data_IF_887554705352
#
_entry.id   IF_887554705352
#
_cell.length_a   1.000
_cell.length_b   1.000
_cell.length_c   1.000
_cell.angle_alpha   90.00
_cell.angle_beta   90.00
_cell.angle_gamma   90.00
#
_symmetry.space_group_name_H-M   'P 1'
#
loop_
_entity.id
_entity.type
_entity.pdbx_description
1 polymer ?
#
# COMPACT_ATOMS: atom_id res chain seq x y z
N UNK A 1 11.61 -14.38 -1.93
CA UNK A 1 11.05 -13.95 -2.82
C UNK A 1 10.78 -14.82 -3.98
N UNK A 2 9.54 -15.39 -3.92
CA UNK A 2 8.75 -16.55 -4.69
C UNK A 2 8.54 -15.40 -5.95
N UNK A 3 8.77 -15.41 -6.98
CA UNK A 3 8.69 -14.94 -8.13
C UNK A 3 6.88 -15.32 -8.30
N UNK A 4 6.16 -14.19 -8.20
CA UNK A 4 4.94 -14.02 -8.84
C UNK A 4 4.18 -14.77 -9.75
N UNK A 5 3.24 -15.62 -9.57
CA UNK A 5 2.77 -15.73 -11.10
C UNK A 5 1.89 -14.88 -11.52
N UNK A 6 1.71 -13.57 -11.30
CA UNK A 6 0.68 -12.16 -11.91
C UNK A 6 1.99 -12.04 -12.73
N UNK A 7 1.68 -10.93 -13.40
CA UNK A 7 2.38 -10.33 -14.61
C UNK A 7 2.15 -8.67 -13.77
N UNK A 8 1.02 -8.35 -13.69
CA UNK A 8 0.46 -7.29 -12.46
C UNK A 8 0.23 -7.54 -11.03
N UNK A 9 0.36 -6.36 -10.10
CA UNK A 9 0.03 -6.36 -8.95
C UNK A 9 -0.85 -4.96 -8.36
N UNK A 10 -0.96 -4.99 -7.50
CA UNK A 10 -2.11 -4.00 -6.82
C UNK A 10 -1.22 -3.39 -5.93
N UNK A 11 -1.33 -1.98 -5.95
CA UNK A 11 -0.42 -0.82 -5.31
C UNK A 11 -1.91 -0.57 -4.38
N UNK A 12 -1.59 -0.29 -2.98
CA UNK A 12 -2.43 0.38 -2.50
C UNK A 12 -1.61 1.55 -1.12
N UNK A 13 -2.34 3.04 -1.43
CA UNK A 13 -1.79 4.09 -0.58
C UNK A 13 -3.00 4.45 0.33
N UNK A 14 -3.01 4.62 1.64
CA UNK A 14 -3.79 5.48 2.55
C UNK A 14 -3.15 6.46 3.30
N UNK A 15 -3.74 7.67 3.23
CA UNK A 15 -3.21 8.73 4.29
C UNK A 15 -4.02 8.90 5.24
N UNK A 16 -3.56 8.90 6.70
CA UNK A 16 -4.50 9.42 7.71
C UNK A 16 -3.86 10.28 8.44
N UNK A 17 -4.42 11.32 8.61
CA UNK A 17 -4.60 12.84 9.60
C UNK A 17 -4.62 12.45 10.73
N UNK A 18 -3.76 12.34 12.11
CA UNK A 18 -3.66 12.12 13.73
C UNK A 18 -4.47 13.23 14.19
N UNK A 19 -5.23 12.82 15.33
CA UNK A 19 -6.02 13.82 16.14
C UNK A 19 -4.89 14.15 17.10
N UNK A 20 -4.17 13.53 17.50
CA UNK A 20 -2.93 13.97 18.53
C UNK A 20 -1.57 13.26 18.46
N UNK A 21 -0.56 13.51 18.73
CA UNK A 21 0.64 12.88 18.51
C UNK A 21 1.24 11.83 18.66
N UNK A 22 1.74 11.02 18.27
CA UNK A 22 1.91 9.17 18.19
C UNK A 22 2.15 8.99 20.08
N UNK A 23 2.72 9.86 20.77
CA UNK A 23 3.71 9.86 21.88
C UNK A 23 2.28 9.93 22.62
N UNK A 24 1.32 10.53 22.11
CA UNK A 24 0.09 10.60 23.56
C UNK A 24 -0.89 9.76 23.92
N UNK A 25 -0.67 9.45 25.34
CA UNK A 25 -1.27 8.26 25.90
C UNK A 25 -2.36 7.68 25.16
N UNK A 26 -3.26 8.96 24.82
CA UNK A 26 -4.69 8.55 23.35
C UNK A 26 -4.37 7.80 22.26
N UNK A 27 -3.27 7.65 22.08
CA UNK A 27 -2.18 7.08 20.89
C UNK A 27 -2.18 5.81 21.31
N UNK A 28 -1.78 5.37 22.48
CA UNK A 28 -1.37 4.02 22.71
C UNK A 28 -1.80 3.32 22.11
N UNK A 29 -3.19 3.01 22.67
CA UNK A 29 -3.95 1.68 21.68
C UNK A 29 -3.84 1.61 20.01
N UNK A 30 -3.52 2.51 19.82
CA UNK A 30 -3.31 2.04 18.13
C UNK A 30 -1.69 1.78 18.08
N UNK A 31 -0.83 2.31 18.70
CA UNK A 31 0.58 2.23 18.52
C UNK A 31 0.68 0.49 18.85
N UNK A 32 0.09 0.18 20.08
CA UNK A 32 0.00 -1.20 20.76
C UNK A 32 -0.21 -2.22 19.36
N UNK A 33 -1.22 -2.01 18.44
CA UNK A 33 -1.83 -2.65 17.45
C UNK A 33 -0.84 -2.83 16.49
N UNK A 34 0.36 -1.43 15.71
CA UNK A 34 1.26 -1.69 14.63
C UNK A 34 1.96 -3.02 14.61
N UNK A 35 2.33 -3.46 15.29
CA UNK A 35 3.15 -4.58 15.47
C UNK A 35 2.46 -6.02 15.10
N UNK A 36 1.25 -5.85 15.56
CA UNK A 36 0.07 -7.65 15.46
C UNK A 36 -0.42 -6.89 13.79
N UNK A 37 -0.81 -5.61 13.19
CA UNK A 37 -1.03 -5.46 12.12
C UNK A 37 -0.25 -5.63 10.95
N UNK A 38 1.08 -5.04 11.58
CA UNK A 38 2.23 -5.51 10.37
C UNK A 38 2.20 -6.99 9.74
N UNK A 39 2.57 -7.35 11.32
CA UNK A 39 2.41 -8.73 11.42
C UNK A 39 1.50 -9.84 10.15
N UNK A 40 0.49 -9.33 10.46
CA UNK A 40 -0.67 -10.22 10.11
C UNK A 40 -0.95 -9.80 8.66
N UNK A 41 -0.58 -8.57 8.06
CA UNK A 41 -0.44 -8.49 6.26
C UNK A 41 1.10 -8.86 6.57
N UNK A 42 2.05 -8.97 7.07
CA UNK A 42 2.75 -9.91 6.40
C UNK A 42 2.47 -11.48 6.43
N UNK A 43 1.84 -12.24 7.02
CA UNK A 43 1.92 -13.13 6.72
C UNK A 43 0.44 -13.89 6.20
N UNK A 44 -0.09 -12.50 5.53
CA UNK A 44 -1.23 -12.86 4.47
C UNK A 44 -1.16 -13.39 3.37
N UNK A 45 -2.12 -14.37 2.77
CA UNK A 45 -2.18 -14.48 1.78
C UNK A 45 -2.07 -13.85 0.63
N UNK A 46 -0.83 -13.88 -0.39
CA UNK A 46 -1.00 -12.48 -1.73
C UNK A 46 -0.67 -11.17 -0.95
N UNK A 47 0.24 -10.91 -0.03
CA UNK A 47 0.56 -10.14 0.03
C UNK A 47 2.40 -10.05 -0.15
N UNK A 48 2.72 -8.96 -0.75
CA UNK A 48 3.87 -8.69 -1.45
C UNK A 48 4.90 -8.02 -0.85
N UNK A 49 4.66 -7.03 -0.61
CA UNK A 49 5.06 -5.63 -0.01
C UNK A 49 4.29 -4.39 0.96
N UNK A 50 5.39 -4.08 1.88
CA UNK A 50 4.53 -2.57 1.97
C UNK A 50 6.00 -2.06 2.30
N UNK A 51 5.58 -0.58 2.79
CA UNK A 51 7.02 0.79 2.72
C UNK A 51 7.29 0.24 4.40
N UNK A 52 8.40 0.34 4.39
CA UNK A 52 8.94 0.57 5.87
C UNK A 52 10.01 1.65 5.47
N UNK A 53 10.69 2.50 7.10
CA UNK A 53 11.44 3.41 7.07
C UNK A 53 12.93 2.62 6.91
N UNK A 54 13.70 2.85 6.60
CA UNK A 54 15.38 1.80 6.27
C UNK A 54 15.38 1.83 7.41
N UNK A 55 15.54 0.55 8.48
CA UNK A 55 16.03 0.20 9.77
C UNK A 55 15.09 0.59 10.69
N UNK A 56 13.75 0.62 10.59
CA UNK A 56 12.57 0.92 11.21
C UNK A 56 11.29 -0.40 10.96
N UNK A 57 10.85 -0.94 11.79
CA UNK A 57 9.69 -1.69 11.78
C UNK A 57 8.12 -1.21 10.80
N UNK A 58 8.39 -0.04 10.90
CA UNK A 58 7.02 0.49 10.04
C UNK A 58 7.12 1.75 9.32
N UNK A 59 6.32 2.34 8.47
CA UNK A 59 6.45 3.52 8.07
C UNK A 59 6.06 4.80 8.60
N UNK A 60 5.61 4.63 10.10
CA UNK A 60 4.90 5.99 10.80
C UNK A 60 5.65 7.14 11.85
N UNK A 61 6.62 6.78 11.28
CA UNK A 61 8.07 7.99 11.14
C UNK A 61 7.80 8.49 9.61
N UNK A 62 7.46 8.42 8.42
CA UNK A 62 7.95 8.75 7.44
C UNK A 62 6.55 10.09 7.51
N UNK A 63 6.98 11.31 7.08
CA UNK A 63 5.68 12.27 7.34
C UNK A 63 5.95 12.86 5.76
N UNK A 64 5.70 12.14 4.87
CA UNK A 64 5.61 12.52 3.19
C UNK A 64 4.21 13.50 3.11
N UNK A 65 3.55 13.66 3.91
CA UNK A 65 2.20 14.53 3.39
C UNK A 65 1.69 15.69 4.38
N UNK A 66 2.88 15.39 5.72
CA UNK A 66 2.40 16.60 6.64
C UNK A 66 3.05 15.69 7.95
N UNK A 67 3.11 17.03 8.78
CA UNK A 67 3.92 16.52 10.17
C UNK A 67 2.96 15.57 11.07
N UNK A 68 1.50 15.38 10.86
CA UNK A 68 0.26 14.79 11.51
C UNK A 68 -0.27 14.15 10.04
N UNK A 69 0.45 13.57 9.54
CA UNK A 69 -0.08 12.40 8.55
C UNK A 69 1.08 10.80 8.63
N UNK A 70 0.21 10.18 9.10
CA UNK A 70 0.85 8.94 8.35
C UNK A 70 0.10 8.45 7.38
N UNK A 71 1.22 7.38 6.91
CA UNK A 71 1.01 6.85 5.36
C UNK A 71 1.09 4.96 5.69
N UNK A 72 0.34 4.62 4.87
CA UNK A 72 0.73 3.47 4.87
C UNK A 72 0.53 2.84 3.10
N UNK A 73 1.71 2.25 2.77
CA UNK A 73 1.77 2.43 1.14
C UNK A 73 1.90 0.54 1.16
N UNK A 74 1.38 -0.14 0.83
CA UNK A 74 1.24 -1.60 0.24
C UNK A 74 1.25 -2.03 -1.04
N UNK A 75 1.75 -3.63 -1.56
CA UNK A 75 1.35 -3.83 -3.02
C UNK A 75 0.95 -5.64 -2.17
N UNK A 76 -0.24 -5.67 -3.31
CA UNK A 76 -0.92 -6.70 -3.00
C UNK A 76 -1.31 -7.70 -4.57
N UNK A 77 -0.83 -9.01 -4.75
CA UNK A 77 -0.88 -9.86 -5.89
C UNK A 77 -1.91 -9.53 -6.33
N UNK A 78 -3.46 -9.00 -5.44
CA UNK A 78 -4.57 -9.14 -6.39
C UNK A 78 -5.71 -8.10 -5.43
N UNK A 79 -6.59 -7.34 -6.03
CA UNK A 79 -7.65 -6.68 -5.20
C UNK A 79 -8.63 -7.56 -4.20
N UNK A 80 -8.41 -8.95 -4.37
CA UNK A 80 -9.38 -9.58 -3.58
C UNK A 80 -8.21 -10.13 -2.12
N UNK A 81 -7.15 -10.26 -2.44
CA UNK A 81 -6.15 -10.07 -1.21
C UNK A 81 -6.19 -9.48 -0.15
N UNK A 82 -5.71 -7.98 -1.03
CA UNK A 82 -5.84 -6.55 -0.06
C UNK A 82 -7.74 -6.92 0.70
N UNK A 83 -8.59 -7.07 0.10
CA UNK A 83 -9.88 -6.76 0.88
C UNK A 83 -10.21 -8.05 1.49
N UNK A 84 -9.58 -8.98 1.50
CA UNK A 84 -9.49 -10.16 2.71
C UNK A 84 -8.63 -9.93 3.85
N UNK A 85 -7.42 -8.98 3.61
CA UNK A 85 -6.57 -8.49 5.01
C UNK A 85 -7.54 -7.58 5.48
N UNK A 86 -8.10 -6.46 4.61
CA UNK A 86 -8.98 -5.00 5.15
C UNK A 86 -9.86 -5.70 6.06
N UNK A 87 -10.76 -6.77 5.57
CA UNK A 87 -11.92 -6.78 6.30
C UNK A 87 -12.28 -8.09 7.05
N UNK A 88 -10.99 -9.21 7.10
CA UNK A 88 -11.15 -10.69 7.60
C UNK A 88 -10.20 -10.66 8.14
N UNK A 89 -9.13 -10.00 8.75
CA UNK A 89 -7.87 -9.93 9.17
C UNK A 89 -8.43 -8.90 11.03
N UNK A 90 -7.38 -8.75 11.70
CA UNK A 90 -7.01 -8.27 12.62
C UNK A 90 -6.83 -6.43 12.53
N UNK A 91 -6.93 -6.36 10.99
CA UNK A 91 -7.03 -4.52 10.61
C UNK A 91 -8.08 -4.19 10.73
N UNK A 92 -9.19 -5.52 10.60
CA UNK A 92 -10.97 -4.77 11.28
C UNK A 92 -11.01 -3.79 12.19
N UNK A 93 -10.64 -4.38 13.05
CA UNK A 93 -10.61 -3.69 14.54
C UNK A 93 -9.61 -1.92 14.87
N UNK A 94 -8.54 -2.10 13.79
CA UNK A 94 -8.29 -0.99 13.79
C UNK A 94 -9.36 0.00 12.94
N UNK A 95 -10.09 -0.18 11.94
CA UNK A 95 -10.75 -0.04 10.96
C UNK A 95 -12.01 0.22 11.69
N UNK A 96 -12.69 -0.26 12.78
CA UNK A 96 -13.93 -0.24 13.66
C UNK A 96 -13.74 0.87 14.70
N UNK A 97 -12.46 1.63 14.68
CA UNK A 97 -11.78 2.37 16.39
C UNK A 97 -11.39 3.48 15.53
N UNK A 98 -11.03 3.55 14.12
CA UNK A 98 -10.28 4.74 13.21
C UNK A 98 -10.63 5.96 14.12
N UNK A 99 -11.85 6.01 14.52
CA UNK A 99 -12.76 7.31 14.62
C UNK A 99 -11.55 8.23 16.00
N UNK A 100 -11.11 6.98 16.62
CA UNK A 100 -10.45 7.48 17.93
C UNK A 100 -9.04 8.49 17.92
N UNK A 101 -8.32 7.60 16.74
CA UNK A 101 -7.59 7.96 16.49
C UNK A 101 -6.76 8.99 15.45
N UNK A 102 -7.86 8.95 14.55
CA UNK A 102 -7.70 9.80 12.60
C UNK A 102 -8.85 11.03 12.92
N UNK A 103 -8.72 11.82 12.11
CA UNK A 103 -9.33 13.09 11.52
C UNK A 103 -10.33 12.29 10.86
N UNK A 104 -11.82 13.04 10.11
CA UNK A 104 -12.29 12.52 9.45
C UNK A 104 -11.96 12.91 7.85
N UNK A 105 -11.69 12.36 6.96
CA UNK A 105 -11.17 12.81 5.67
C UNK A 105 -12.46 13.41 5.15
N UNK A 106 -11.87 14.50 4.77
CA UNK A 106 -12.99 15.62 3.96
C UNK A 106 -13.05 14.91 2.10
N UNK A 107 -11.90 14.46 2.03
CA UNK A 107 -11.66 14.11 0.29
C UNK A 107 -11.10 12.83 0.49
N UNK A 108 -10.68 11.85 -0.83
CA UNK A 108 -10.48 10.67 -1.04
C UNK A 108 -8.89 10.57 0.15
N UNK A 109 -8.82 9.58 0.49
CA UNK A 109 -7.56 9.11 1.75
C UNK A 109 -6.96 7.59 1.05
N UNK A 110 -7.67 6.85 0.89
CA UNK A 110 -7.08 5.52 -0.51
C UNK A 110 -7.10 6.20 -1.31
N UNK A 111 -6.27 5.22 -2.41
CA UNK A 111 -6.04 5.18 -4.28
C UNK A 111 -5.51 3.59 -4.07
N UNK A 112 -6.08 3.25 -4.77
CA UNK A 112 -5.41 1.87 -5.36
C UNK A 112 -5.13 2.25 -6.91
N UNK A 113 -3.96 1.39 -7.57
CA UNK A 113 -3.50 1.23 -8.91
C UNK A 113 -2.93 0.30 -8.86
N UNK A 114 -3.03 -0.42 -10.37
CA UNK A 114 -2.08 -1.67 -11.17
C UNK A 114 -0.86 -1.25 -11.39
N UNK A 115 0.48 -1.85 -10.92
CA UNK A 115 1.15 -1.94 -10.99
C UNK A 115 2.17 -3.42 -11.87
N UNK A 116 3.25 -3.30 -12.62
CA UNK A 116 4.18 -4.26 -12.69
C UNK A 116 4.56 -4.88 -11.99
N UNK A 117 4.32 -6.09 -12.04
CA UNK A 117 4.79 -7.00 -10.90
C UNK A 117 6.52 -6.95 -10.81
N UNK A 118 6.87 -6.84 -9.87
CA UNK A 118 8.23 -6.29 -9.44
C UNK A 118 8.31 -5.14 -9.40
N UNK A 119 7.90 -4.17 -9.65
CA UNK A 119 7.64 -2.71 -9.41
C UNK A 119 7.26 -2.50 -7.69
N UNK A 120 8.44 -1.62 -7.00
CA UNK A 120 7.94 -1.31 -6.26
C UNK A 120 7.66 0.15 -5.97
N UNK A 121 6.46 0.91 -5.55
CA UNK A 121 6.05 2.36 -5.79
C UNK A 121 6.54 3.03 -4.87
N UNK A 122 7.13 4.27 -5.11
CA UNK A 122 7.58 4.92 -4.49
C UNK A 122 6.33 5.86 -3.85
N UNK A 123 6.57 6.52 -2.58
CA UNK A 123 5.79 7.59 -1.99
C UNK A 123 5.17 8.82 -2.71
N UNK A 124 6.49 9.22 -3.75
CA UNK A 124 6.01 10.39 -4.74
C UNK A 124 5.25 10.29 -5.59
N UNK A 125 4.58 8.20 -6.37
CA UNK A 125 4.35 7.83 -6.86
C UNK A 125 2.85 7.80 -6.42
N UNK A 126 2.47 7.44 -5.42
CA UNK A 126 1.76 6.81 -4.62
C UNK A 126 0.64 8.03 -4.67
N UNK A 127 1.54 9.54 -3.71
CA UNK A 127 0.67 10.95 -3.69
C UNK A 127 0.67 11.37 -4.78
N UNK A 128 1.14 11.52 -5.99
CA UNK A 128 0.64 11.72 -7.26
C UNK A 128 -0.46 11.22 -7.63
N UNK A 129 -1.23 9.42 -7.43
CA UNK A 129 -1.86 9.10 -7.80
C UNK A 129 -2.74 9.12 -6.75
N UNK A 130 -2.86 9.17 -5.63
CA UNK A 130 -4.15 10.12 -4.48
C UNK A 130 -4.44 11.53 -5.29
N UNK A 131 -3.32 12.38 -5.76
CA UNK A 131 -4.07 13.80 -6.11
C UNK A 131 -4.57 13.41 -7.51
N UNK A 132 -4.60 12.89 -8.47
CA UNK A 132 -4.97 12.32 -9.64
C UNK A 132 -6.50 11.77 -9.32
N UNK A 133 -6.20 10.90 -8.42
CA UNK A 133 -7.85 10.47 -7.75
C UNK A 133 -8.85 12.12 -7.38
N UNK A 134 -8.23 12.30 -6.76
CA UNK A 134 -9.08 13.61 -6.10
C UNK A 134 -8.98 14.80 -7.09
N UNK A 135 -8.42 15.33 -7.65
CA UNK A 135 -8.87 16.09 -8.82
C UNK A 135 -9.52 16.13 -10.00
N UNK A 136 -9.44 14.37 -10.03
CA UNK A 136 -10.25 14.23 -11.87
C UNK A 136 -11.27 12.82 -11.43
N UNK A 137 -11.32 12.57 -10.09
CA UNK A 137 -12.22 10.92 -9.94
C UNK A 137 -11.72 9.47 -10.25
N UNK A 138 -12.01 8.64 -9.96
CA UNK A 138 -11.85 7.30 -10.21
C UNK A 138 -12.05 6.86 -11.98
N UNK A 139 -10.20 6.45 -11.95
CA UNK A 139 -9.77 6.15 -13.54
C UNK A 139 -9.25 4.62 -13.39
N UNK A 140 -8.80 4.00 -14.83
CA UNK A 140 -7.76 2.95 -14.32
C UNK A 140 -6.65 3.31 -13.85
N UNK A 141 -5.64 4.58 -13.75
CA UNK A 141 -5.09 4.92 -13.35
C UNK A 141 -5.22 5.26 -11.83
N UNK A 142 -6.06 5.08 -11.37
CA UNK A 142 -6.07 5.91 -10.06
C UNK A 142 -7.51 5.80 -9.44
N UNK A 143 -7.61 4.51 -8.59
CA UNK A 143 -9.24 4.51 -8.25
C UNK A 143 -9.27 4.05 -6.72
N UNK A 144 -10.64 3.23 -5.91
CA UNK A 144 -10.94 2.78 -4.43
C UNK A 144 -11.42 1.51 -5.04
N UNK A 145 -12.01 0.90 -3.32
CA UNK A 145 -12.63 -0.28 -3.65
C UNK A 145 -14.16 -0.26 -4.21
N UNK A 146 -14.35 1.08 -3.85
CA UNK A 146 -15.83 1.92 -4.88
C UNK A 146 -15.68 1.98 -6.28
N UNK A 147 -14.45 1.33 -6.90
CA UNK A 147 -14.57 1.04 -8.54
C UNK A 147 -13.96 -0.12 -8.70
N UNK A 148 -14.03 -0.91 -9.73
CA UNK A 148 -13.05 -1.84 -10.14
C UNK A 148 -12.80 -1.75 -11.52
N UNK A 149 -11.54 -1.79 -12.04
CA UNK A 149 -10.90 -1.97 -13.20
C UNK A 149 -9.53 -2.70 -13.08
N UNK A 150 -9.65 -3.36 -14.47
CA UNK A 150 -8.66 -4.52 -14.73
C UNK A 150 -6.96 -4.31 -14.78
N UNK A 151 -5.60 -5.07 -14.14
CA UNK A 151 -4.56 -4.65 -14.36
C UNK A 151 -4.43 -4.39 -16.49
N UNK A 152 -5.17 -4.57 -17.13
CA UNK A 152 -5.21 -4.47 -18.77
C UNK A 152 -5.76 -3.32 -19.26
N UNK A 153 -6.35 -2.35 -18.50
CA UNK A 153 -6.81 -1.33 -18.56
C UNK A 153 -5.64 0.29 -18.00
N UNK A 154 -4.67 -0.44 -17.25
CA UNK A 154 -4.01 0.67 -16.59
C UNK A 154 -2.85 0.95 -17.14
N UNK A 155 -2.63 0.24 -18.51
CA UNK A 155 -1.61 0.89 -19.37
C UNK A 155 -0.06 0.79 -18.38
N UNK A 156 0.06 -0.21 -18.17
CA UNK A 156 1.12 -0.49 -17.06
C UNK A 156 2.51 -0.19 -17.76
N UNK A 157 2.71 -0.40 -19.13
CA UNK A 157 4.22 0.00 -19.79
C UNK A 157 5.11 -1.20 -19.68
N UNK A 158 6.11 -0.88 -20.66
CA UNK A 158 7.04 -2.64 -20.10
C UNK A 158 7.98 -2.76 -18.40
N UNK A 159 6.97 -3.73 -18.36
CA UNK A 159 8.05 -3.86 -16.98
C UNK A 159 8.87 -4.62 -16.90
N UNK A 160 10.02 -4.61 -15.76
CA UNK A 160 11.44 -4.18 -15.68
C UNK A 160 12.05 -5.71 -16.36
N UNK A 161 12.50 -5.81 -17.28
CA UNK A 161 13.19 -6.53 -17.90
C UNK A 161 13.69 -7.46 -16.97
N UNK A 162 13.61 -8.97 -17.39
CA UNK A 162 13.82 -9.84 -16.55
C UNK A 162 15.42 -10.47 -17.19
N UNK A 163 16.55 -9.55 -16.74
CA UNK A 163 17.51 -10.16 -17.12
C UNK A 163 17.92 -11.76 -17.75
N UNK A 164 17.73 -12.30 -18.48
CA UNK A 164 17.94 -13.65 -19.26
C UNK A 164 19.68 -13.63 -19.37
N UNK A 165 20.13 -14.24 -17.78
CA UNK A 165 21.60 -14.23 -18.18
C UNK A 165 21.88 -15.72 -19.11
N UNK A 166 21.97 -15.21 -20.25
CA UNK A 166 22.98 -16.62 -21.10
C UNK A 166 24.32 -16.67 -21.01
N UNK A 167 24.38 -17.49 -19.67
CA UNK A 167 25.52 -17.58 -20.22
C UNK A 167 26.08 -18.54 -20.86
N UNK A 168 26.60 -18.28 -21.54
CA UNK A 168 27.55 -18.97 -22.72
C UNK A 168 28.87 -19.34 -22.07
N UNK A 169 29.18 -21.08 -22.33
CA UNK A 169 30.06 -21.62 -22.06
C UNK A 169 31.19 -21.58 -23.04
N UNK A 170 32.57 -20.83 -22.29
CA UNK A 170 33.60 -20.77 -23.20
C UNK A 170 34.30 -22.20 -23.54
N UNK A 171 34.55 -22.32 -24.74
CA UNK A 171 35.73 -23.76 -24.95
C UNK A 171 36.84 -23.48 -24.56
N UNK A 172 37.58 -24.43 -24.00
CA UNK A 172 38.81 -24.82 -23.49
C UNK A 172 39.62 -25.92 -24.67
#
# INVERSE_FOLDING_TARGET
>A
MTASGYAAHLAQLNVATLRFPLDDPRMTPFVDMLDTVNAAADDAPGFVWRLVEQGAADATALRPAGEDVIVNLTVWETREALWDFTYRSEHLDVMRRRREWFQRHAEAHLVLWWIPAGHLPTTGEALARLADLRAHGPSARAFTFASSYAAAEADLGPGPALETATGEPSPA
#
